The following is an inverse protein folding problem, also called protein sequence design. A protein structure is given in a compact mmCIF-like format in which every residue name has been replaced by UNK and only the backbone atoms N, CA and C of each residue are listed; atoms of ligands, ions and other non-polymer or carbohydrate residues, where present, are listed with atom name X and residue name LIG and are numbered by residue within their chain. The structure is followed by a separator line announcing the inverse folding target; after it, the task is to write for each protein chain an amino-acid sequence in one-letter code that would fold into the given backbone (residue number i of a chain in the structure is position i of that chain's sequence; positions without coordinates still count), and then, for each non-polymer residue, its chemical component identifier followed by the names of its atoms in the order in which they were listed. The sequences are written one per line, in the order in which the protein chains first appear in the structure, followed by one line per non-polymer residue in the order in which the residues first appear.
data_IF_960195920552
#
_entry.id   IF_960195920552
#
_cell.length_a   1.000
_cell.length_b   1.000
_cell.length_c   1.000
_cell.angle_alpha   90.00
_cell.angle_beta   90.00
_cell.angle_gamma   90.00
#
_symmetry.space_group_name_H-M   'P 1'
#
loop_
_entity.id
_entity.type
_entity.pdbx_description
1 polymer ?
#
# COMPACT_ATOMS: atom_id res chain seq x y z
N UNK A 1 -23.15 -20.96 -21.92
CA UNK A 1 -22.14 -20.04 -22.50
C UNK A 1 -21.88 -19.87 -21.50
N UNK A 2 -20.50 -19.71 -20.58
CA UNK A 2 -20.25 -19.60 -19.50
C UNK A 2 -19.67 -17.89 -19.56
N UNK A 3 -20.02 -16.98 -19.05
CA UNK A 3 -19.45 -15.32 -19.35
C UNK A 3 -17.83 -15.65 -18.45
N UNK A 4 -17.14 -15.19 -19.99
CA UNK A 4 -15.96 -14.74 -18.97
C UNK A 4 -15.75 -13.85 -18.13
N UNK A 5 -15.14 -14.10 -16.67
CA UNK A 5 -15.17 -13.45 -15.82
C UNK A 5 -15.03 -12.05 -16.44
N UNK A 6 -15.29 -10.97 -16.13
CA UNK A 6 -14.98 -9.29 -15.98
C UNK A 6 -13.70 -9.12 -15.11
N UNK A 7 -12.80 -8.70 -16.44
CA UNK A 7 -11.23 -8.55 -15.60
C UNK A 7 -11.00 -7.10 -15.46
N UNK A 8 -10.62 -6.47 -14.72
CA UNK A 8 -10.32 -5.17 -14.36
C UNK A 8 -9.30 -4.65 -15.64
N UNK A 9 -9.66 -3.55 -16.08
CA UNK A 9 -8.90 -3.11 -16.74
C UNK A 9 -7.65 -2.07 -16.11
N UNK A 10 -6.51 -2.30 -16.77
CA UNK A 10 -4.90 -1.25 -16.05
C UNK A 10 -5.52 0.41 -15.56
N UNK A 11 -6.85 0.87 -16.17
CA UNK A 11 -7.46 2.08 -15.94
C UNK A 11 -8.18 1.49 -14.29
N UNK A 12 -8.70 0.79 -14.65
CA UNK A 12 -9.82 0.05 -13.52
C UNK A 12 -9.18 -0.10 -12.14
N UNK A 13 -7.72 -0.60 -12.53
CA UNK A 13 -7.26 -0.68 -11.45
C UNK A 13 -6.23 0.36 -10.83
N UNK A 14 -6.21 0.91 -12.03
CA UNK A 14 -5.18 2.39 -11.46
C UNK A 14 -5.65 3.34 -10.62
N UNK A 15 -7.21 3.05 -11.10
CA UNK A 15 -8.85 4.60 -10.30
C UNK A 15 -8.37 3.87 -8.86
N UNK A 16 -8.73 2.32 -8.70
CA UNK A 16 -9.25 1.68 -7.34
C UNK A 16 -7.83 1.72 -6.48
N UNK A 17 -6.35 1.90 -7.11
CA UNK A 17 -5.41 1.89 -6.22
C UNK A 17 -5.29 3.17 -5.72
N UNK A 18 -5.27 4.55 -6.57
CA UNK A 18 -5.82 5.45 -6.40
C UNK A 18 -6.70 5.77 -5.62
N UNK A 19 -7.88 5.75 -5.22
CA UNK A 19 -9.08 5.58 -4.40
C UNK A 19 -8.55 5.17 -2.90
N UNK A 20 -7.69 3.84 -3.13
CA UNK A 20 -7.07 3.32 -1.55
C UNK A 20 -5.79 4.23 -1.14
N UNK A 21 -5.23 4.74 -1.76
CA UNK A 21 -4.31 5.31 -1.33
C UNK A 21 -4.37 6.99 -0.97
N UNK A 22 -5.69 7.60 -1.50
CA UNK A 22 -6.05 8.91 -0.88
C UNK A 22 -6.95 9.07 0.35
N UNK A 23 -6.43 9.50 1.24
CA UNK A 23 -7.20 9.35 2.45
C UNK A 23 -7.01 10.67 3.42
N UNK A 24 -7.77 10.67 4.18
CA UNK A 24 -7.88 11.53 5.13
C UNK A 24 -6.49 12.80 5.67
N UNK A 25 -5.34 11.60 5.62
CA UNK A 25 -3.98 12.13 5.62
C UNK A 25 -3.60 13.20 5.36
N UNK A 26 -3.92 13.81 4.06
CA UNK A 26 -3.74 14.95 3.32
C UNK A 26 -3.88 16.01 4.34
N UNK A 27 -5.12 15.64 4.93
CA UNK A 27 -5.59 17.40 5.73
C UNK A 27 -4.58 17.34 7.10
N UNK A 28 -4.04 16.40 7.20
CA UNK A 28 -3.33 16.64 9.32
C UNK A 28 -1.69 16.34 8.98
N UNK A 29 -1.39 15.67 7.57
CA UNK A 29 0.20 15.84 7.74
C UNK A 29 0.98 16.69 7.56
N UNK A 30 0.48 17.64 6.54
CA UNK A 30 1.43 18.58 6.03
C UNK A 30 1.42 19.30 7.13
N UNK A 31 0.01 19.82 8.18
CA UNK A 31 0.62 20.22 9.15
C UNK A 31 1.65 20.10 10.44
N UNK A 32 1.85 18.74 10.31
CA UNK A 32 2.36 18.17 11.49
C UNK A 32 3.94 18.68 10.96
N UNK A 33 4.42 17.75 9.50
CA UNK A 33 5.43 18.44 8.73
C UNK A 33 5.93 19.59 8.88
N UNK A 34 5.03 20.55 8.59
CA UNK A 34 5.20 22.17 8.44
C UNK A 34 5.55 22.59 10.17
N UNK A 35 5.01 21.84 10.95
CA UNK A 35 5.48 22.75 12.24
C UNK A 35 7.22 21.98 12.46
N UNK A 36 7.06 21.35 12.04
CA UNK A 36 8.86 20.23 12.54
C UNK A 36 9.73 21.10 11.15
N UNK A 37 9.13 21.44 9.61
CA UNK A 37 9.93 21.94 8.84
C UNK A 37 9.54 23.33 8.60
N UNK A 38 9.49 24.22 9.03
CA UNK A 38 8.52 25.58 8.84
C UNK A 38 9.06 25.97 7.39
N UNK A 39 10.46 25.86 6.52
CA UNK A 39 11.17 26.43 6.02
C UNK A 39 10.16 25.82 4.56
N UNK A 40 10.02 26.20 3.32
CA UNK A 40 9.35 25.67 2.03
C UNK A 40 10.44 24.66 1.48
N UNK A 41 11.52 24.77 1.62
CA UNK A 41 12.16 23.91 0.74
C UNK A 41 13.06 22.45 1.27
N UNK A 42 13.05 22.28 2.55
CA UNK A 42 13.51 21.49 3.20
C UNK A 42 11.47 20.58 3.58
N UNK A 43 10.47 21.09 3.27
CA UNK A 43 8.99 20.86 3.82
C UNK A 43 8.95 19.82 2.32
N UNK A 44 8.90 20.54 1.29
CA UNK A 44 9.22 19.69 -0.15
C UNK A 44 10.08 18.92 -0.09
N UNK A 45 11.31 18.77 0.11
CA UNK A 45 12.19 17.82 0.00
C UNK A 45 11.78 16.51 1.05
N UNK A 46 10.89 16.92 2.48
CA UNK A 46 10.75 15.87 2.75
C UNK A 46 9.60 14.80 2.07
N UNK A 47 8.28 15.56 1.29
CA UNK A 47 7.57 14.84 0.51
C UNK A 47 8.17 14.36 -0.99
N UNK A 48 9.15 14.83 -1.50
CA UNK A 48 9.46 13.92 -2.64
C UNK A 48 10.30 12.38 -2.14
N UNK A 49 11.18 12.70 -0.99
CA UNK A 49 11.82 11.75 -0.10
C UNK A 49 10.41 10.76 0.23
N UNK A 50 9.30 11.08 0.78
CA UNK A 50 8.41 10.01 1.15
C UNK A 50 8.18 9.38 -0.11
N UNK A 51 8.19 9.91 -1.75
CA UNK A 51 7.16 9.45 -2.72
C UNK A 51 8.17 8.55 -3.20
N UNK A 52 9.28 9.04 -3.01
CA UNK A 52 10.68 8.30 -3.57
C UNK A 52 10.09 6.47 -2.62
N UNK A 53 10.57 6.66 -1.51
CA UNK A 53 10.00 5.58 -0.53
C UNK A 53 8.89 5.08 -0.61
N UNK A 54 8.07 5.39 -0.63
CA UNK A 54 6.86 4.83 -1.34
C UNK A 54 6.74 4.09 -2.89
N UNK A 55 7.40 4.77 -3.82
CA UNK A 55 7.52 4.36 -4.91
C UNK A 55 8.28 2.92 -5.06
N UNK A 56 8.87 2.61 -4.37
CA UNK A 56 10.41 1.33 -3.71
C UNK A 56 9.78 0.65 -3.45
N UNK A 57 8.80 0.58 -1.60
CA UNK A 57 7.85 0.08 -1.70
C UNK A 57 7.01 -0.50 -3.02
N UNK A 58 6.52 -0.03 -3.57
CA UNK A 58 5.43 0.12 -4.34
C UNK A 58 5.90 -1.24 -5.74
N UNK A 59 7.21 -1.27 -6.10
CA UNK A 59 7.73 -1.75 -6.72
C UNK A 59 8.36 -3.45 -6.41
N UNK A 60 8.25 -3.14 -4.83
CA UNK A 60 8.70 -4.32 -4.24
C UNK A 60 7.41 -5.34 -3.94
N UNK A 61 6.37 -4.46 -3.89
CA UNK A 61 4.61 -5.11 -3.91
C UNK A 61 4.67 -5.99 -5.26
N UNK A 62 4.86 -5.10 -6.56
CA UNK A 62 4.41 -5.24 -7.52
C UNK A 62 5.07 -6.87 -8.03
N UNK A 63 6.65 -7.00 -7.95
CA UNK A 63 7.56 -7.98 -8.11
C UNK A 63 7.00 -9.44 -7.33
N UNK A 64 6.46 -8.77 -5.86
CA UNK A 64 6.07 -9.82 -5.25
C UNK A 64 4.69 -10.37 -5.94
N UNK A 65 3.77 -9.89 -5.83
CA UNK A 65 2.39 -9.84 -6.71
C UNK A 65 2.58 -10.53 -7.76
N UNK A 66 3.25 -10.25 -8.45
CA UNK A 66 3.75 -11.14 -10.02
C UNK A 66 4.30 -12.30 -9.69
N UNK A 67 5.14 -12.43 -9.11
CA UNK A 67 5.68 -14.13 -7.86
C UNK A 67 5.04 -14.72 -8.03
N UNK A 68 4.12 -14.50 -6.82
CA UNK A 68 2.69 -15.18 -6.43
C UNK A 68 0.98 -14.21 -6.79
N UNK A 69 0.84 -14.81 -7.80
CA UNK A 69 -0.31 -14.45 -7.91
C UNK A 69 -1.10 -15.41 -7.62
N UNK A 70 -1.92 -15.07 -6.59
CA UNK A 70 -2.66 -15.64 -5.52
C UNK A 70 -3.66 -14.15 -5.06
N UNK A 71 -4.78 -15.06 -4.97
CA UNK A 71 -5.76 -13.66 -3.55
C UNK A 71 -5.25 -14.12 -2.43
N UNK A 72 -5.34 -12.88 -1.93
CA UNK A 72 -4.99 -12.85 -0.29
C UNK A 72 -3.79 -11.70 0.04
N UNK A 73 -3.14 -11.36 -0.83
CA UNK A 73 -2.44 -10.02 -0.69
C UNK A 73 -1.50 -10.78 0.68
N UNK A 74 -1.10 -9.73 1.31
CA UNK A 74 0.15 -9.52 2.20
C UNK A 74 -0.17 -10.90 3.19
N UNK A 75 -1.19 -11.32 3.65
CA UNK A 75 -1.35 -12.40 4.18
C UNK A 75 -0.80 -13.92 3.21
N UNK A 76 -0.32 -14.24 1.97
CA UNK A 76 0.06 -15.26 0.95
C UNK A 76 1.66 -14.68 1.17
N UNK A 77 1.92 -13.46 1.51
CA UNK A 77 3.66 -13.42 1.12
C UNK A 77 3.78 -13.53 2.87
N UNK A 78 3.22 -13.58 3.73
CA UNK A 78 3.90 -13.76 4.83
C UNK A 78 3.65 -15.02 5.06
N UNK A 79 2.47 -15.74 4.96
CA UNK A 79 2.56 -17.18 5.27
C UNK A 79 3.62 -18.19 4.39
N UNK A 80 3.90 -17.69 2.99
CA UNK A 80 5.02 -17.93 2.20
C UNK A 80 6.56 -18.12 2.67
N UNK A 81 6.42 -16.27 3.29
CA UNK A 81 8.00 -16.12 3.73
C UNK A 81 8.35 -16.50 5.11
N UNK A 82 7.05 -16.62 6.16
CA UNK A 82 7.55 -16.78 7.35
C UNK A 82 6.61 -18.08 7.92
N UNK A 83 5.42 -18.36 7.42
CA UNK A 83 4.76 -20.08 7.60
C UNK A 83 3.56 -19.04 8.18
N UNK A 84 2.75 -20.49 8.22
CA UNK A 84 1.13 -20.21 8.65
C UNK A 84 1.06 -19.36 10.43
N UNK A 85 2.14 -19.55 11.23
CA UNK A 85 1.59 -19.01 12.42
C UNK A 85 1.90 -17.77 12.52
N UNK A 86 2.76 -17.01 11.63
CA UNK A 86 3.36 -15.46 11.55
C UNK A 86 2.02 -15.11 10.80
N UNK A 87 1.68 -15.41 9.34
CA UNK A 87 0.25 -15.16 8.83
C UNK A 87 -0.84 -15.32 9.51
N UNK A 88 -0.83 -15.95 10.18
CA UNK A 88 -2.09 -16.16 11.60
C UNK A 88 -2.54 -15.12 12.50
N UNK A 89 -1.07 -14.83 13.23
CA UNK A 89 -0.94 -13.28 13.97
C UNK A 89 -1.02 -12.03 13.14
N UNK A 90 -0.22 -12.29 12.33
CA UNK A 90 -0.69 -11.17 11.26
C UNK A 90 -1.93 -10.57 10.56
N UNK A 91 -2.89 -11.82 10.38
CA UNK A 91 -4.33 -11.22 10.52
C UNK A 91 -5.10 -11.17 11.46
N UNK A 92 -4.77 -11.38 12.64
CA UNK A 92 -5.02 -10.62 13.72
C UNK A 92 -4.77 -9.08 13.94
N UNK A 93 -3.19 -9.14 14.16
CA UNK A 93 -3.18 -7.49 13.96
C UNK A 93 -4.22 -6.63 13.18
N UNK A 94 -4.17 -7.44 11.83
CA UNK A 94 -4.77 -6.51 10.93
C UNK A 94 -6.39 -6.33 11.38
N UNK A 95 -6.97 -7.17 12.10
CA UNK A 95 -8.54 -7.44 12.73
C UNK A 95 -8.63 -6.24 13.44
N UNK A 96 -7.88 -6.48 14.80
CA UNK A 96 -7.36 -5.96 16.12
C UNK A 96 -7.01 -4.71 16.21
N UNK A 97 -6.13 -4.25 15.69
CA UNK A 97 -5.62 -2.97 15.46
C UNK A 97 -5.76 -1.92 13.96
N UNK A 98 -5.90 -2.58 12.98
CA UNK A 98 -5.82 -1.76 11.62
C UNK A 98 -7.19 -1.33 11.29
N UNK A 99 -8.33 -2.25 11.54
CA UNK A 99 -9.46 -2.33 10.91
C UNK A 99 -10.73 -1.66 11.94
#
# INVERSE_FOLDING_TARGET
MTRAPKQLSLFDATLLVMGGIIGVGIFFKPAGVAALLPEPGPYFGMWILGTLAALAGAMTFAELAGTLPRSGGWFVFIHKGFGPLAAFLFAWIVLLVIS
#
